data_IF_101961609912
#
_entry.id   IF_101961609912
#
_cell.length_a   1.000
_cell.length_b   1.000
_cell.length_c   1.000
_cell.angle_alpha   90.00
_cell.angle_beta   90.00
_cell.angle_gamma   90.00
#
_symmetry.space_group_name_H-M   'P 1'
#
loop_
_entity.id
_entity.type
_entity.pdbx_description
1 polymer ?
#
# COMPACT_ATOMS: atom_id res chain seq x y z
N UNK A 1 -3.68 -2.56 -1.82
CA UNK A 1 -3.35 -2.94 -3.56
C UNK A 1 -3.03 -1.91 -4.53
N UNK A 2 -2.86 -2.74 -5.56
CA UNK A 2 -2.07 -1.85 -7.44
C UNK A 2 -1.75 -3.13 -7.83
N UNK A 3 -2.11 -2.82 -9.46
CA UNK A 3 -1.61 -3.84 -10.28
C UNK A 3 -0.03 -3.76 -10.33
N UNK A 4 0.11 -2.95 -9.95
CA UNK A 4 2.20 -3.00 -10.28
C UNK A 4 2.50 -1.96 -9.43
N UNK A 5 4.08 -1.91 -9.01
CA UNK A 5 4.73 -1.04 -8.07
C UNK A 5 4.87 0.69 -8.04
N UNK A 6 4.59 0.71 -9.35
CA UNK A 6 4.51 2.20 -10.10
C UNK A 6 2.96 2.62 -8.85
N UNK A 7 1.82 2.51 -9.43
CA UNK A 7 0.75 2.42 -8.96
C UNK A 7 0.69 2.48 -7.29
N UNK A 8 1.39 1.11 -7.20
CA UNK A 8 1.39 1.16 -5.84
C UNK A 8 1.97 2.24 -4.76
N UNK A 9 3.01 2.63 -5.18
CA UNK A 9 3.90 4.18 -5.05
C UNK A 9 3.00 5.17 -4.85
N UNK A 10 2.37 5.10 -6.26
CA UNK A 10 1.67 6.30 -6.32
C UNK A 10 0.29 6.64 -5.43
N UNK A 11 -0.40 5.41 -5.13
CA UNK A 11 -1.50 5.82 -4.12
C UNK A 11 -1.10 5.76 -2.62
N UNK A 12 0.03 5.36 -2.18
CA UNK A 12 0.62 5.60 -1.18
C UNK A 12 1.42 7.08 -0.98
N UNK A 13 1.42 7.50 -1.53
CA UNK A 13 2.24 9.12 -1.78
C UNK A 13 1.15 9.91 -1.65
N UNK A 14 0.09 9.65 -2.23
CA UNK A 14 -1.75 10.10 -2.28
C UNK A 14 -2.33 10.34 -0.93
N UNK A 15 -2.26 9.35 -0.25
CA UNK A 15 -2.75 8.72 0.73
C UNK A 15 -2.00 9.30 2.23
N UNK A 16 -0.78 9.24 2.39
CA UNK A 16 0.27 9.36 3.15
C UNK A 16 -0.08 10.64 2.91
N UNK A 17 -0.36 11.78 2.04
CA UNK A 17 0.07 13.36 1.52
C UNK A 17 -1.32 13.75 2.11
N UNK A 18 -1.99 12.98 1.94
CA UNK A 18 -3.89 13.65 2.52
C UNK A 18 -3.97 13.44 4.11
N UNK A 19 -3.68 12.36 4.42
CA UNK A 19 -3.68 11.96 5.75
C UNK A 19 -2.56 12.88 7.11
N UNK A 20 -1.22 12.75 6.24
CA UNK A 20 -0.39 13.70 7.14
C UNK A 20 0.37 14.93 6.67
N UNK A 21 -0.26 15.46 5.66
CA UNK A 21 -0.25 17.06 5.31
C UNK A 21 1.52 16.69 4.35
N UNK A 22 1.81 15.75 4.29
CA UNK A 22 3.32 15.33 3.98
C UNK A 22 3.44 15.99 2.31
N UNK A 23 4.65 15.91 2.38
CA UNK A 23 5.08 16.44 0.44
C UNK A 23 5.69 15.18 0.41
N UNK A 24 5.68 15.21 -1.12
CA UNK A 24 6.36 13.55 -1.90
C UNK A 24 7.75 13.18 -1.67
N UNK A 25 8.67 14.77 -1.89
CA UNK A 25 9.87 14.76 -1.60
C UNK A 25 10.72 14.25 -0.24
N UNK A 26 9.67 14.06 1.23
CA UNK A 26 9.66 14.19 2.53
C UNK A 26 9.45 12.45 2.92
N UNK A 27 8.74 11.86 1.59
CA UNK A 27 8.45 10.32 2.39
C UNK A 27 9.71 9.83 1.43
N UNK A 28 10.73 8.91 2.44
CA UNK A 28 11.11 7.83 1.89
C UNK A 28 10.79 6.06 2.07
N UNK A 29 11.32 5.47 0.55
CA UNK A 29 10.12 4.71 0.69
C UNK A 29 11.53 3.58 1.13
N UNK A 30 11.18 2.35 1.97
CA UNK A 30 12.37 1.92 2.52
C UNK A 30 12.74 0.31 1.96
N UNK A 31 11.33 -0.22 1.57
CA UNK A 31 11.11 -1.45 0.22
C UNK A 31 9.76 -1.48 0.14
N UNK A 32 9.24 -2.05 -1.40
CA UNK A 32 8.21 -2.35 -1.76
C UNK A 32 8.75 -3.61 -2.57
N UNK A 33 7.69 -4.47 -2.08
CA UNK A 33 7.53 -5.87 -2.27
C UNK A 33 6.35 -6.58 -2.71
N UNK A 34 6.10 -7.33 -3.73
CA UNK A 34 4.74 -8.12 -3.76
C UNK A 34 5.04 -9.16 -2.76
N UNK A 35 3.66 -9.26 -2.28
CA UNK A 35 3.19 -10.13 -1.12
C UNK A 35 2.25 -11.09 -1.52
N UNK A 36 2.22 -12.37 -1.25
CA UNK A 36 0.77 -12.87 -1.67
C UNK A 36 -0.24 -12.69 -0.18
N UNK A 37 -1.19 -12.42 -1.10
CA UNK A 37 -2.68 -12.08 0.05
C UNK A 37 -2.25 -12.96 1.52
N UNK A 38 -1.90 -13.84 1.30
CA UNK A 38 -2.20 -14.91 2.92
C UNK A 38 -0.81 -14.07 3.34
N UNK A 39 0.16 -13.80 2.96
CA UNK A 39 0.81 -13.10 4.24
C UNK A 39 0.57 -12.07 4.03
N UNK A 40 -0.55 -11.25 4.17
CA UNK A 40 -0.63 -9.80 4.62
C UNK A 40 -0.92 -9.52 5.81
N UNK A 41 -0.16 -8.69 6.73
CA UNK A 41 -0.58 -8.68 8.10
C UNK A 41 -2.14 -8.55 8.75
N UNK A 42 -2.19 -7.02 7.12
CA UNK A 42 -3.61 -6.61 7.49
C UNK A 42 -5.25 -6.87 7.44
N UNK A 43 -5.87 -7.23 8.46
CA UNK A 43 -7.32 -8.25 7.46
C UNK A 43 -8.05 -7.81 6.82
N UNK A 44 -8.25 -6.25 6.65
CA UNK A 44 -9.30 -5.07 5.44
C UNK A 44 -8.19 -6.16 3.81
N UNK A 45 -6.95 -5.73 4.10
CA UNK A 45 -5.98 -6.35 2.60
C UNK A 45 -6.26 -8.06 2.41
N UNK A 46 -6.55 -8.64 3.37
CA UNK A 46 -7.35 -10.16 3.14
C UNK A 46 -8.48 -10.79 2.60
N UNK A 47 -9.66 -9.81 3.19
CA UNK A 47 -10.42 -9.60 3.10
C UNK A 47 -11.42 -8.64 1.79
N UNK A 48 -9.96 -7.84 0.99
CA UNK A 48 -10.38 -7.36 -0.14
C UNK A 48 -9.79 -8.28 -1.21
N UNK A 49 -8.83 -9.58 -0.60
CA UNK A 49 -8.37 -10.08 -1.36
C UNK A 49 -8.86 -11.22 -1.95
N UNK A 50 -9.97 -11.40 -0.98
CA UNK A 50 -10.74 -12.49 -0.79
C UNK A 50 -10.37 -13.89 -0.27
N UNK A 51 -9.73 -14.00 0.62
CA UNK A 51 -9.46 -15.06 1.29
C UNK A 51 -9.95 -15.02 2.86
N UNK A 52 -10.85 -13.98 3.44
CA UNK A 52 -11.07 -14.14 4.01
C UNK A 52 -12.58 -13.70 4.27
N UNK A 53 -13.72 -14.38 4.88
CA UNK A 53 -15.32 -14.13 5.00
C UNK A 53 -15.77 -13.29 6.02
#
# INVERSE_FOLDING_TARGET
RALDSERATEKMFSEFGSRHGTRRNMIKISSLEEIKPEDAERPEVKFYAGIED
#
